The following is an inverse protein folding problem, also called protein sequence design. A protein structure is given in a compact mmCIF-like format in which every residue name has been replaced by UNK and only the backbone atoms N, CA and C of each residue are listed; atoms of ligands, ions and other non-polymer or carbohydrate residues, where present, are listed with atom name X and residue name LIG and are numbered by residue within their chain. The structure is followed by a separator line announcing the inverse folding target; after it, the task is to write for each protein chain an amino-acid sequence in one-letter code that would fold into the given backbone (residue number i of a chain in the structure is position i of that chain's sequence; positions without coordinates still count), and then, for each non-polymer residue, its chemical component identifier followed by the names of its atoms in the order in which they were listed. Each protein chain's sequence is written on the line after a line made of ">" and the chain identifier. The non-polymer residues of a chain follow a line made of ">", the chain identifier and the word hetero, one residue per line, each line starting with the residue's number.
data_IF_471831082307
#
_entry.id   IF_471831082307
#
_cell.length_a   1.000
_cell.length_b   1.000
_cell.length_c   1.000
_cell.angle_alpha   90.00
_cell.angle_beta   90.00
_cell.angle_gamma   90.00
#
_symmetry.space_group_name_H-M   'P 1'
#
loop_
_entity.id
_entity.type
_entity.pdbx_description
1 polymer ?
#
# COMPACT_ATOMS: atom_id res chain seq x y z
N UNK A 1 -0.99 -2.35 12.29
CA UNK A 1 -2.45 -3.07 11.78
C UNK A 1 -2.78 -4.28 11.53
N UNK A 2 -1.88 -5.03 11.44
CA UNK A 2 -2.46 -6.61 11.89
C UNK A 2 -3.21 -6.47 13.55
N UNK A 3 -3.05 -6.12 14.64
CA UNK A 3 -2.93 -6.36 15.70
C UNK A 3 -4.30 -5.19 15.96
N UNK A 4 -4.60 -4.58 15.01
CA UNK A 4 -6.09 -3.77 15.17
C UNK A 4 -7.20 -4.18 14.54
N UNK A 5 -6.84 -5.37 14.00
CA UNK A 5 -7.89 -5.93 13.46
C UNK A 5 -8.49 -7.17 14.47
N UNK A 6 -7.09 -7.97 14.72
CA UNK A 6 -7.51 -8.74 15.69
C UNK A 6 -8.24 -8.19 17.16
N UNK A 7 -7.52 -7.36 17.70
CA UNK A 7 -8.42 -6.37 18.97
C UNK A 7 -10.20 -6.39 18.57
N UNK A 8 -10.19 -5.84 17.49
CA UNK A 8 -11.92 -5.69 16.73
C UNK A 8 -12.35 -7.17 16.59
N UNK A 9 -11.78 -7.95 16.43
CA UNK A 9 -12.15 -9.40 16.36
C UNK A 9 -12.83 -9.60 17.53
N UNK A 10 -11.49 -9.64 18.80
CA UNK A 10 -11.76 -9.62 20.23
C UNK A 10 -12.99 -8.77 20.68
N UNK A 11 -13.08 -8.02 20.47
CA UNK A 11 -14.58 -7.21 20.87
C UNK A 11 -15.46 -7.61 20.14
N UNK A 12 -15.79 -8.05 19.00
CA UNK A 12 -16.95 -8.84 18.43
C UNK A 12 -17.28 -10.19 19.14
N UNK A 13 -16.27 -10.81 19.48
CA UNK A 13 -16.71 -12.04 20.70
C UNK A 13 -17.17 -11.54 21.68
N UNK A 14 -16.45 -10.37 22.78
CA UNK A 14 -16.95 -10.01 23.77
C UNK A 14 -18.48 -9.75 23.53
N UNK A 15 -18.67 -8.84 22.43
CA UNK A 15 -20.13 -8.54 22.16
C UNK A 15 -21.04 -9.44 22.03
N UNK A 16 -20.70 -10.28 20.85
CA UNK A 16 -21.54 -11.84 20.37
C UNK A 16 -21.72 -12.30 22.11
N UNK A 17 -20.83 -12.88 22.76
CA UNK A 17 -20.87 -13.28 23.83
C UNK A 17 -22.23 -13.13 24.57
N UNK A 18 -21.89 -11.28 25.07
CA UNK A 18 -23.29 -10.60 25.98
C UNK A 18 -24.54 -10.72 25.33
N UNK A 19 -24.55 -10.68 24.27
CA UNK A 19 -26.01 -11.01 23.39
C UNK A 19 -26.47 -12.11 23.46
N UNK A 20 -25.66 -12.99 23.44
CA UNK A 20 -25.90 -14.22 23.31
C UNK A 20 -26.34 -14.63 24.94
N UNK A 21 -25.67 -14.64 25.90
CA UNK A 21 -25.99 -14.58 27.57
C UNK A 21 -27.35 -13.78 27.77
N UNK A 22 -27.56 -12.63 26.93
CA UNK A 22 -28.62 -11.73 27.36
C UNK A 22 -30.12 -12.47 26.62
N UNK A 23 -29.32 -13.29 25.96
CA UNK A 23 -31.31 -14.12 24.95
C UNK A 23 -31.30 -15.27 25.40
N UNK A 24 -30.44 -15.88 26.47
CA UNK A 24 -30.12 -17.20 27.31
C UNK A 24 -30.92 -16.67 28.83
N UNK A 25 -31.15 -15.85 29.05
CA UNK A 25 -31.93 -14.90 30.27
C UNK A 25 -32.69 -14.05 30.21
N UNK A 26 -33.08 -13.80 29.00
CA UNK A 26 -34.26 -12.79 29.05
C UNK A 26 -35.47 -13.94 29.07
N UNK A 27 -35.57 -14.97 28.84
CA UNK A 27 -36.49 -16.00 29.07
C UNK A 27 -37.13 -16.19 30.30
N UNK A 28 -35.86 -16.16 31.61
CA UNK A 28 -36.16 -16.67 32.79
C UNK A 28 -36.25 -15.74 33.71
N UNK A 29 -36.35 -14.22 32.92
CA UNK A 29 -36.84 -12.93 33.57
C UNK A 29 -38.53 -12.94 33.47
N UNK A 30 -38.67 -11.56 35.07
CA UNK A 30 -39.84 -10.69 34.78
C UNK A 30 -40.11 -9.61 34.17
N UNK A 31 -41.27 -9.39 33.81
CA UNK A 31 -41.60 -8.05 32.65
C UNK A 31 -40.67 -6.96 32.79
N UNK A 32 -40.81 -6.06 34.30
CA UNK A 32 -39.67 -5.15 34.38
C UNK A 32 -38.46 -5.39 33.89
N UNK A 33 -37.71 -6.14 34.79
CA UNK A 33 -35.93 -6.65 34.09
C UNK A 33 -35.89 -7.18 33.05
N UNK A 34 -37.27 -8.21 32.34
CA UNK A 34 -37.28 -8.31 30.73
C UNK A 34 -37.31 -7.14 29.87
N UNK A 35 -37.98 -6.13 30.16
CA UNK A 35 -38.09 -5.42 29.21
C UNK A 35 -36.34 -4.72 29.51
N UNK A 36 -35.76 -4.21 31.02
CA UNK A 36 -34.73 -3.60 30.68
C UNK A 36 -33.66 -4.58 30.03
N UNK A 37 -33.84 -6.15 29.81
CA UNK A 37 -32.41 -6.48 29.46
C UNK A 37 -32.75 -6.83 28.16
N UNK A 38 -33.66 -6.92 27.63
CA UNK A 38 -34.68 -6.62 25.96
C UNK A 38 -33.57 -5.25 25.08
N UNK A 39 -33.94 -4.32 26.11
CA UNK A 39 -33.31 -2.75 25.57
C UNK A 39 -32.07 -3.07 25.44
N UNK A 40 -31.08 -3.22 26.56
CA UNK A 40 -29.86 -3.31 26.79
C UNK A 40 -28.97 -4.55 25.75
N UNK A 41 -29.68 -5.53 25.78
CA UNK A 41 -29.35 -6.52 24.05
C UNK A 41 -29.50 -5.77 22.54
N UNK A 42 -30.53 -5.24 22.79
CA UNK A 42 -30.85 -3.88 21.45
C UNK A 42 -29.68 -3.10 21.45
N UNK A 43 -29.53 -2.56 22.19
CA UNK A 43 -27.83 -1.78 22.33
C UNK A 43 -26.98 -2.05 22.43
N UNK A 44 -26.58 -3.24 22.36
CA UNK A 44 -25.02 -4.39 22.49
C UNK A 44 -25.57 -4.67 20.33
N UNK A 45 -26.53 -4.81 20.18
CA UNK A 45 -26.78 -5.33 18.68
C UNK A 45 -26.36 -4.35 17.77
N UNK A 46 -26.65 -3.00 18.04
CA UNK A 46 -26.05 -1.81 17.58
C UNK A 46 -24.52 -1.25 17.59
N UNK A 47 -24.40 -1.34 18.83
CA UNK A 47 -22.64 -1.33 18.97
C UNK A 47 -21.95 -2.48 18.23
N UNK A 48 -22.65 -3.42 18.23
CA UNK A 48 -21.84 -4.62 17.66
C UNK A 48 -21.88 -4.44 15.71
N UNK A 49 -22.82 -3.82 15.66
CA UNK A 49 -22.95 -3.53 14.39
C UNK A 49 -22.17 -2.13 13.85
N UNK A 50 -22.05 -1.56 14.83
CA UNK A 50 -20.87 -0.20 14.76
C UNK A 50 -19.23 -0.61 14.36
N UNK A 51 -19.29 -1.51 15.55
CA UNK A 51 -17.92 -2.25 15.57
C UNK A 51 -17.63 -2.91 13.75
N UNK A 52 -18.54 -3.69 13.29
CA UNK A 52 -18.21 -4.13 11.75
C UNK A 52 -18.14 -3.12 11.03
N UNK A 53 -18.90 -1.69 11.27
CA UNK A 53 -18.64 -1.12 10.46
C UNK A 53 -17.52 -0.62 9.77
N UNK A 54 -16.74 -0.35 11.39
CA UNK A 54 -15.45 0.40 11.76
C UNK A 54 -14.43 -0.87 11.16
N UNK A 55 -14.64 -2.21 11.41
CA UNK A 55 -13.99 -3.16 10.83
C UNK A 55 -13.52 -3.44 9.18
N UNK A 56 -15.41 -3.04 8.65
CA UNK A 56 -14.61 -2.62 7.03
C UNK A 56 -14.13 -2.05 6.67
N UNK A 57 -14.26 -0.63 6.95
CA UNK A 57 -13.02 0.86 6.92
C UNK A 57 -11.67 0.40 6.66
N UNK A 58 -11.67 0.36 7.80
CA UNK A 58 -10.16 -0.19 8.12
C UNK A 58 -9.43 -1.64 7.37
N UNK A 59 -10.67 -3.04 6.96
CA UNK A 59 -10.29 -3.74 6.03
C UNK A 59 -9.86 -2.89 4.31
N UNK A 60 -10.50 -1.88 4.16
CA UNK A 60 -10.40 -0.97 2.52
C UNK A 60 -8.73 -0.45 2.36
N UNK A 61 -9.02 -0.14 4.11
CA UNK A 61 -7.17 0.52 3.37
C UNK A 61 -5.91 -0.59 3.57
N UNK A 62 -6.24 -1.73 3.92
CA UNK A 62 -5.46 -3.03 3.87
C UNK A 62 -4.49 -3.01 2.68
N UNK A 63 -3.63 -4.02 2.27
CA UNK A 63 -3.51 -4.08 0.89
C UNK A 63 -4.21 -5.14 0.15
N UNK A 64 -3.69 -5.77 -1.17
CA UNK A 64 -4.91 -6.55 -1.82
C UNK A 64 -4.61 -8.18 -1.37
N UNK A 65 -3.81 -8.42 -1.07
CA UNK A 65 -3.41 -10.03 -0.05
C UNK A 65 -3.93 -10.62 1.26
N UNK A 66 -4.08 -8.96 1.87
CA UNK A 66 -5.25 -9.25 3.36
C UNK A 66 -6.17 -8.49 3.38
N UNK A 67 -6.99 -8.04 2.25
CA UNK A 67 -8.35 -7.52 2.11
C UNK A 67 -9.17 -8.55 1.92
N UNK A 68 -8.72 -9.16 0.75
CA UNK A 68 -9.58 -10.41 0.71
C UNK A 68 -10.16 -11.43 1.58
N UNK A 69 -8.92 -11.62 2.44
CA UNK A 69 -9.46 -12.45 3.93
C UNK A 69 -10.07 -11.93 5.12
N UNK A 70 -9.99 -10.71 4.91
CA UNK A 70 -10.30 -10.21 6.03
C UNK A 70 -11.67 -9.34 5.40
N UNK A 71 -11.87 -9.16 4.38
CA UNK A 71 -13.27 -8.66 3.26
C UNK A 71 -14.35 -10.14 3.85
N UNK A 72 -14.29 -11.38 3.54
CA UNK A 72 -14.75 -12.62 4.03
C UNK A 72 -15.50 -12.73 5.34
N UNK A 73 -13.83 -12.41 6.36
CA UNK A 73 -14.16 -12.75 7.19
C UNK A 73 -15.70 -11.47 7.96
N UNK A 74 -15.54 -10.26 7.81
CA UNK A 74 -16.62 -9.10 7.93
C UNK A 74 -17.59 -9.39 7.33
N UNK A 75 -17.86 -10.51 6.37
CA UNK A 75 -19.11 -10.29 5.76
C UNK A 75 -19.51 -11.99 6.64
N UNK A 76 -19.06 -12.89 6.79
CA UNK A 76 -19.40 -13.94 7.78
C UNK A 76 -19.92 -13.18 9.18
N UNK A 77 -19.07 -12.15 9.74
CA UNK A 77 -19.78 -11.54 11.38
C UNK A 77 -20.95 -11.27 10.93
N UNK A 78 -21.32 -10.02 9.76
CA UNK A 78 -22.48 -9.56 9.40
C UNK A 78 -23.67 -10.61 9.45
N UNK A 79 -23.60 -11.84 8.52
CA UNK A 79 -24.29 -12.58 8.31
C UNK A 79 -24.85 -13.48 9.95
N UNK A 80 -23.89 -13.48 10.63
CA UNK A 80 -24.02 -14.47 11.83
C UNK A 80 -24.47 -13.22 13.02
N UNK A 81 -24.23 -11.84 12.92
CA UNK A 81 -25.11 -11.15 13.73
C UNK A 81 -26.46 -10.90 13.10
N UNK A 82 -27.02 -10.99 11.77
CA UNK A 82 -28.33 -11.20 11.01
C UNK A 82 -28.91 -12.28 11.80
N UNK A 83 -28.64 -13.75 12.04
CA UNK A 83 -28.90 -14.52 12.03
C UNK A 83 -29.26 -14.49 13.90
N UNK A 84 -28.27 -13.80 14.70
CA UNK A 84 -28.51 -13.54 15.91
C UNK A 84 -29.75 -12.74 15.81
N UNK A 85 -30.07 -12.02 15.30
CA UNK A 85 -30.81 -10.51 15.11
C UNK A 85 -32.33 -10.95 15.01
N UNK A 86 -32.28 -12.30 14.02
CA UNK A 86 -33.73 -12.48 13.55
C UNK A 86 -34.22 -13.96 14.63
N UNK A 87 -33.33 -14.83 15.46
CA UNK A 87 -33.28 -15.32 16.56
C UNK A 87 -34.27 -14.07 18.02
N UNK A 88 -33.37 -13.39 17.98
CA UNK A 88 -34.17 -12.38 19.44
C UNK A 88 -35.54 -11.55 18.44
N UNK A 89 -35.95 -11.37 17.01
CA UNK A 89 -37.09 -10.72 17.19
C UNK A 89 -38.38 -11.68 17.45
N UNK A 90 -37.86 -13.73 17.95
CA UNK A 90 -39.28 -14.17 18.11
C UNK A 90 -39.64 -13.80 19.68
N UNK A 91 -41.14 -13.82 20.04
CA UNK A 91 -41.77 -14.06 20.88
C UNK A 91 -41.40 -14.38 21.95
N UNK A 92 -40.44 -15.28 22.26
CA UNK A 92 -39.85 -15.51 23.57
C UNK A 92 -39.04 -14.11 24.27
N UNK A 93 -38.44 -12.97 23.18
CA UNK A 93 -37.75 -12.41 23.88
C UNK A 93 -38.86 -11.02 23.94
N UNK A 94 -39.90 -11.14 23.21
CA UNK A 94 -40.69 -10.02 22.80
C UNK A 94 -40.80 -9.55 24.70
N UNK A 95 -40.96 -8.31 25.06
CA UNK A 95 -41.39 -7.49 26.39
C UNK A 95 -43.18 -7.80 26.39
N UNK A 96 -43.67 -8.24 27.03
CA UNK A 96 -45.57 -8.47 27.21
C UNK A 96 -46.13 -6.86 27.48
N UNK A 97 -46.57 -6.54 26.11
CA UNK A 97 -47.05 -5.19 26.12
C UNK A 97 -48.26 -5.21 27.03
N UNK A 98 -48.62 -4.31 27.72
CA UNK A 98 -50.03 -4.38 28.51
C UNK A 98 -51.09 -3.68 27.60
N UNK A 99 -51.22 -3.82 26.11
CA UNK A 99 -52.13 -3.37 25.48
C UNK A 99 -52.80 -4.76 25.12
N UNK A 100 -52.79 -5.51 25.74
CA UNK A 100 -52.89 -7.25 25.25
C UNK A 100 -53.95 -7.48 26.79
N UNK A 101 -53.98 -6.57 27.48
CA UNK A 101 -54.65 -7.01 28.88
C UNK A 101 -55.94 -6.16 29.12
N UNK A 102 -56.76 -5.03 28.57
CA UNK A 102 -57.61 -4.24 28.89
C UNK A 102 -59.21 -5.16 28.69
N UNK A 103 -58.93 -6.10 28.37
CA UNK A 103 -60.35 -7.19 27.63
C UNK A 103 -60.71 -8.26 28.97
N UNK A 104 -60.70 -7.60 29.80
CA UNK A 104 -60.96 -9.29 30.72
C UNK A 104 -61.34 -9.03 32.15
N UNK A 105 -61.82 -7.71 32.83
CA UNK A 105 -62.13 -6.98 33.68
C UNK A 105 -63.25 -5.83 33.51
N UNK A 106 -63.91 -5.70 33.85
CA UNK A 106 -65.14 -5.14 34.25
C UNK A 106 -66.83 -5.26 34.00
N UNK A 107 -68.05 -5.42 34.46
CA UNK A 107 -68.66 -5.27 34.38
C UNK A 107 -69.58 -6.53 34.35
N UNK A 108 -69.65 -6.70 35.94
CA UNK A 108 -71.18 -7.73 36.39
C UNK A 108 -71.90 -6.28 36.91
N UNK A 109 -73.46 -6.42 36.88
CA UNK A 109 -74.55 -5.37 37.45
C UNK A 109 -74.47 -3.98 37.13
N UNK A 110 -74.72 -3.71 35.78
CA UNK A 110 -76.26 -2.63 35.45
C UNK A 110 -76.26 -2.88 33.79
N UNK A 111 -76.31 -3.67 33.37
CA UNK A 111 -76.69 -3.70 31.69
C UNK A 111 -78.16 -4.10 31.23
N UNK A 112 -78.80 -3.00 31.22
CA UNK A 112 -80.11 -3.50 29.78
C UNK A 112 -80.32 -2.44 29.07
N UNK A 113 -80.59 -0.98 29.76
CA UNK A 113 -80.90 0.11 29.01
C UNK A 113 -79.86 1.53 28.39
N UNK A 114 -78.55 1.34 28.79
CA UNK A 114 -77.32 1.75 28.19
C UNK A 114 -76.89 0.93 26.72
N UNK A 115 -77.18 -0.04 26.76
CA UNK A 115 -76.62 -0.52 26.01
C UNK A 115 -76.67 -0.41 24.75
N UNK A 116 -77.74 0.23 24.03
CA UNK A 116 -78.00 0.38 22.37
C UNK A 116 -78.02 1.27 21.93
N UNK A 117 -77.04 2.04 22.99
CA UNK A 117 -76.44 3.70 22.41
C UNK A 117 -75.27 3.99 22.16
N UNK A 118 -74.73 3.13 23.59
CA UNK A 118 -72.96 2.71 23.08
C UNK A 118 -72.88 1.80 22.30
N UNK A 119 -73.35 0.63 21.99
CA UNK A 119 -73.17 -0.01 20.29
C UNK A 119 -73.11 0.79 19.70
N UNK A 120 -73.89 1.37 19.41
CA UNK A 120 -73.97 2.47 17.79
C UNK A 120 -72.19 2.99 17.77
N UNK A 121 -72.82 4.03 19.16
CA UNK A 121 -71.20 4.82 19.40
C UNK A 121 -69.74 4.11 19.25
N UNK A 122 -70.01 2.66 19.12
CA UNK A 122 -68.89 1.84 19.77
C UNK A 122 -68.45 1.29 18.61
N UNK A 123 -69.39 1.29 17.37
CA UNK A 123 -69.23 0.89 16.41
C UNK A 123 -69.00 1.78 15.24
N UNK A 124 -69.46 2.97 15.36
CA UNK A 124 -69.13 4.08 14.33
C UNK A 124 -67.56 4.33 15.06
N UNK A 125 -66.90 4.57 16.19
CA UNK A 125 -65.97 4.59 16.64
C UNK A 125 -65.04 3.78 15.80
N UNK A 126 -65.25 2.61 16.05
CA UNK A 126 -64.47 1.18 15.54
C UNK A 126 -64.34 1.29 14.23
N UNK A 127 -65.55 1.74 13.29
CA UNK A 127 -65.00 2.37 11.58
C UNK A 127 -64.75 3.36 11.37
N UNK A 128 -64.43 4.44 12.08
CA UNK A 128 -63.83 5.63 12.24
C UNK A 128 -62.23 5.07 12.38
N UNK A 129 -61.86 4.51 13.34
CA UNK A 129 -60.61 4.08 13.88
C UNK A 129 -60.09 3.21 12.96
N UNK A 130 -60.64 1.90 12.40
CA UNK A 130 -60.69 1.77 10.84
C UNK A 130 -60.06 2.20 9.90
N UNK A 131 -60.84 3.46 9.43
CA UNK A 131 -60.79 3.98 8.47
C UNK A 131 -59.24 5.16 8.80
N UNK A 132 -59.20 4.82 9.71
CA UNK A 132 -57.66 6.71 9.90
C UNK A 132 -56.79 5.24 10.10
N UNK A 133 -57.04 3.79 10.33
CA UNK A 133 -55.66 3.32 10.21
C UNK A 133 -55.38 2.54 8.68
N UNK A 134 -56.55 2.87 8.30
CA UNK A 134 -55.83 2.11 6.93
C UNK A 134 -55.41 3.39 6.36
N UNK A 135 -56.15 5.21 5.91
CA UNK A 135 -55.61 5.88 5.34
C UNK A 135 -53.80 5.96 5.95
N UNK A 136 -53.75 6.11 7.54
CA UNK A 136 -52.17 5.95 7.73
C UNK A 136 -51.19 4.67 7.62
N UNK A 137 -52.15 3.84 6.87
CA UNK A 137 -51.54 2.34 6.69
C UNK A 137 -50.93 2.67 5.05
N UNK A 138 -52.09 3.26 4.62
CA UNK A 138 -51.70 4.26 2.58
C UNK A 138 -50.77 4.89 2.53
N UNK A 139 -50.73 6.00 3.07
CA UNK A 139 -49.58 7.07 3.42
C UNK A 139 -48.17 6.01 3.77
N UNK A 140 -48.05 5.28 4.69
CA UNK A 140 -47.25 4.71 5.08
C UNK A 140 -46.22 3.73 3.70
N UNK A 141 -47.50 3.23 3.42
CA UNK A 141 -47.12 2.45 2.03
C UNK A 141 -46.71 3.60 0.55
N UNK A 142 -47.59 4.37 0.81
CA UNK A 142 -46.59 5.34 -0.52
C UNK A 142 -45.75 6.12 -0.53
N UNK A 143 -45.27 6.44 1.00
CA UNK A 143 -44.16 6.86 1.68
C UNK A 143 -42.87 5.44 1.35
N UNK A 144 -43.08 4.42 1.75
CA UNK A 144 -42.52 3.38 1.59
C UNK A 144 -41.99 3.28 0.13
N UNK A 145 -43.27 3.36 -0.97
CA UNK A 145 -42.90 3.30 -2.48
C UNK A 145 -42.08 4.02 -3.16
N UNK A 146 -42.14 5.77 -2.67
CA UNK A 146 -41.78 6.60 -2.64
C UNK A 146 -39.86 6.37 -2.11
N UNK A 147 -39.59 5.94 -1.18
CA UNK A 147 -38.52 5.63 -0.61
C UNK A 147 -37.93 4.63 -1.84
N UNK A 148 -38.34 3.50 -1.41
CA UNK A 148 -37.98 2.56 -2.31
C UNK A 148 -37.38 2.64 -4.32
N UNK A 149 -38.29 3.32 -4.75
CA UNK A 149 -38.11 4.49 -6.04
C UNK A 149 -36.45 5.23 -5.84
N UNK A 150 -36.61 5.75 -4.48
CA UNK A 150 -35.58 6.79 -4.92
C UNK A 150 -34.28 5.61 -4.18
N UNK A 151 -33.95 5.05 -3.45
CA UNK A 151 -33.22 3.77 -3.59
C UNK A 151 -32.77 3.22 -4.93
N UNK A 152 -33.96 2.43 -5.44
CA UNK A 152 -33.64 1.69 -6.72
C UNK A 152 -32.72 2.85 -7.86
N UNK A 153 -33.07 4.50 -7.95
CA UNK A 153 -32.09 5.24 -8.72
C UNK A 153 -30.87 5.70 -8.27
N UNK A 154 -31.00 5.47 -6.69
CA UNK A 154 -29.57 5.45 -6.07
C UNK A 154 -28.61 4.04 -6.65
N UNK A 155 -28.99 3.20 -6.65
CA UNK A 155 -28.61 2.25 -7.14
C UNK A 155 -28.18 1.55 -7.87
N UNK A 156 -28.57 2.81 -8.88
CA UNK A 156 -28.87 2.45 -10.46
C UNK A 156 -27.48 3.04 -10.93
N UNK A 157 -27.59 4.43 -10.05
CA UNK A 157 -25.69 5.27 -10.33
C UNK A 157 -24.89 5.12 -9.77
N UNK A 158 -25.00 4.04 -8.36
CA UNK A 158 -23.77 3.21 -8.06
C UNK A 158 -23.31 2.30 -9.01
N UNK A 159 -24.29 1.57 -9.92
CA UNK A 159 -23.80 0.97 -11.14
C UNK A 159 -23.29 1.26 -11.86
N UNK A 160 -23.55 2.12 -12.71
CA UNK A 160 -23.24 3.64 -13.33
C UNK A 160 -21.66 3.67 -12.63
N UNK A 161 -20.79 4.00 -11.70
CA UNK A 161 -20.02 5.00 -11.22
C UNK A 161 -19.27 3.14 -10.92
N UNK A 162 -19.61 2.30 -10.48
CA UNK A 162 -18.83 0.89 -10.45
C UNK A 162 -18.30 0.31 -12.02
N UNK A 163 -19.12 0.48 -13.02
CA UNK A 163 -18.91 0.70 -14.48
C UNK A 163 -17.54 1.12 -15.10
N UNK A 164 -17.54 2.56 -14.51
CA UNK A 164 -16.67 3.69 -15.36
C UNK A 164 -15.56 3.29 -14.21
N UNK A 165 -15.51 2.90 -12.92
CA UNK A 165 -14.24 3.15 -12.14
C UNK A 165 -14.10 1.56 -12.58
N UNK A 166 -14.43 0.55 -13.11
CA UNK A 166 -13.66 -0.65 -13.29
C UNK A 166 -12.92 -0.20 -14.66
N UNK A 167 -13.63 0.51 -15.73
CA UNK A 167 -13.21 0.44 -17.21
C UNK A 167 -12.15 1.95 -16.60
N UNK A 168 -11.96 2.84 -15.39
CA UNK A 168 -10.55 3.79 -15.60
C UNK A 168 -9.32 2.84 -15.04
N UNK A 169 -9.79 1.66 -14.16
CA UNK A 169 -8.91 1.09 -13.25
C UNK A 169 -8.27 -0.37 -14.63
N UNK A 170 -9.24 -0.83 -15.76
CA UNK A 170 -8.70 -1.50 -17.07
C UNK A 170 -7.86 -0.49 -17.70
N UNK A 171 -8.31 0.73 -17.94
CA UNK A 171 -7.14 1.22 -18.87
C UNK A 171 -6.25 1.87 -17.95
N UNK A 172 -5.91 2.14 -16.86
CA UNK A 172 -4.67 1.78 -15.37
C UNK A 172 -4.09 1.15 -16.10
N UNK A 173 -4.58 -0.01 -15.79
CA UNK A 173 -3.61 -1.47 -16.10
C UNK A 173 -3.27 -1.54 -17.52
N UNK A 174 -4.02 -1.35 -18.24
CA UNK A 174 -3.70 -1.49 -20.02
C UNK A 174 -2.07 0.00 -19.96
N UNK A 175 -1.91 0.78 -19.04
CA UNK A 175 -1.29 1.54 -19.76
C UNK A 175 -0.05 1.05 -18.79
N UNK A 176 -0.19 0.47 -17.17
CA UNK A 176 0.82 -0.10 -16.73
C UNK A 176 1.53 -1.11 -17.30
N UNK A 177 0.74 -1.92 -18.08
CA UNK A 177 1.27 -3.43 -19.32
C UNK A 177 2.28 -2.68 -20.46
N UNK A 178 1.74 -1.52 -20.89
CA UNK A 178 2.37 -0.97 -21.70
C UNK A 178 3.65 -0.35 -21.47
N UNK A 179 3.38 0.61 -20.26
CA UNK A 179 4.38 1.28 -19.59
C UNK A 179 5.54 0.03 -19.45
N UNK A 180 5.58 -1.03 -18.82
CA UNK A 180 6.33 -2.24 -18.85
C UNK A 180 6.81 -2.59 -19.48
N UNK A 181 6.21 -3.02 -21.06
CA UNK A 181 6.52 -3.62 -22.53
C UNK A 181 7.48 -2.28 -22.87
N UNK A 182 7.54 -1.11 -22.65
CA UNK A 182 7.99 0.24 -23.00
C UNK A 182 9.27 0.49 -22.23
N UNK A 183 9.34 -0.14 -21.23
CA UNK A 183 10.83 -0.22 -20.00
C UNK A 183 11.49 -1.09 -20.96
N UNK A 184 10.84 -2.41 -20.65
CA UNK A 184 11.50 -3.79 -21.37
C UNK A 184 12.29 -3.25 -22.31
N UNK A 185 11.73 -2.23 -23.64
CA UNK A 185 12.39 -2.16 -24.94
C UNK A 185 13.30 -1.40 -24.62
N UNK A 186 13.04 -0.27 -23.85
CA UNK A 186 13.88 0.77 -23.82
C UNK A 186 15.24 -0.18 -23.01
N UNK A 187 15.13 -0.46 -22.07
CA UNK A 187 16.21 -1.33 -21.25
C UNK A 187 16.86 -2.33 -22.08
N UNK A 188 16.76 -2.55 -23.16
CA UNK A 188 17.57 -3.01 -24.30
C UNK A 188 18.33 -1.81 -25.02
N UNK A 189 17.56 -1.30 -25.44
CA UNK A 189 18.12 -0.18 -26.38
C UNK A 189 20.17 0.45 -25.69
N UNK A 190 18.84 0.81 -24.37
CA UNK A 190 20.24 1.39 -23.11
C UNK A 190 21.24 0.54 -22.85
N UNK A 191 20.72 -1.15 -22.86
CA UNK A 191 21.78 -2.01 -22.83
C UNK A 191 23.38 -1.61 -23.91
N UNK A 192 22.57 -1.52 -25.34
CA UNK A 192 23.31 -1.57 -26.53
C UNK A 192 24.33 0.07 -26.59
N UNK A 193 23.62 0.43 -25.85
CA UNK A 193 24.37 2.28 -25.85
C UNK A 193 25.88 2.14 -24.59
N UNK A 194 24.97 1.14 -23.42
CA UNK A 194 26.44 1.16 -22.70
C UNK A 194 27.22 0.13 -23.08
N UNK A 195 27.16 -0.49 -24.00
CA UNK A 195 28.44 -1.26 -24.13
C UNK A 195 28.81 -0.87 -25.37
N UNK A 196 28.56 0.09 -25.81
CA UNK A 196 29.46 0.71 -27.34
C UNK A 196 30.06 1.97 -26.41
N UNK A 197 29.70 2.68 -25.73
CA UNK A 197 30.59 3.43 -24.31
C UNK A 197 31.62 2.90 -23.86
N UNK A 198 31.44 1.38 -23.48
CA UNK A 198 32.54 0.56 -22.24
C UNK A 198 33.33 0.24 -23.35
N UNK A 199 33.12 -0.22 -24.72
CA UNK A 199 34.18 -0.57 -25.63
C UNK A 199 34.82 0.82 -25.97
N UNK A 200 34.79 1.96 -26.31
CA UNK A 200 35.22 3.07 -26.61
C UNK A 200 36.03 3.32 -25.55
N UNK A 201 36.14 3.27 -24.10
CA UNK A 201 36.74 3.74 -23.28
C UNK A 201 37.71 2.82 -23.17
N UNK A 202 37.98 1.50 -23.50
CA UNK A 202 39.05 0.33 -23.24
C UNK A 202 39.80 0.50 -24.43
N UNK A 203 39.16 1.10 -26.01
CA UNK A 203 40.23 1.26 -26.61
C UNK A 203 41.04 2.37 -27.02
N UNK A 204 40.56 3.64 -25.98
CA UNK A 204 41.18 4.80 -25.49
C UNK A 204 42.22 4.52 -24.76
N UNK A 205 42.04 3.39 -23.66
CA UNK A 205 43.18 3.12 -23.03
C UNK A 205 44.58 1.96 -23.05
N UNK A 206 43.75 1.24 -23.99
CA UNK A 206 44.77 0.46 -25.05
C UNK A 206 45.49 1.71 -25.60
N UNK A 207 44.94 2.74 -26.12
CA UNK A 207 46.07 3.52 -27.39
C UNK A 207 47.05 4.18 -26.28
N UNK A 208 46.26 4.88 -25.12
CA UNK A 208 47.53 5.13 -24.01
C UNK A 208 48.86 4.23 -23.57
N UNK A 209 48.29 3.39 -23.56
CA UNK A 209 49.44 1.81 -22.83
C UNK A 209 49.96 1.99 -23.93
N UNK A 210 49.56 1.84 -25.35
CA UNK A 210 50.46 1.54 -26.49
C UNK A 210 51.58 2.56 -26.54
N UNK A 211 51.06 3.61 -26.62
CA UNK A 211 51.95 5.11 -26.86
C UNK A 211 53.23 5.08 -25.38
N UNK A 212 52.60 4.42 -24.05
CA UNK A 212 53.47 4.68 -23.43
C UNK A 212 54.87 3.60 -23.61
N UNK A 213 54.22 2.25 -24.13
CA UNK A 213 55.37 1.33 -24.06
C UNK A 213 56.22 1.46 -25.45
N UNK A 214 55.65 2.05 -26.51
CA UNK A 214 56.54 2.88 -27.46
C UNK A 214 57.81 3.65 -26.96
N UNK A 215 57.20 4.47 -25.75
CA UNK A 215 57.70 5.66 -25.15
C UNK A 215 58.93 4.83 -24.73
N UNK A 216 58.91 3.94 -23.59
CA UNK A 216 59.53 3.09 -22.86
C UNK A 216 60.54 2.58 -23.89
N UNK A 217 60.13 1.96 -25.07
CA UNK A 217 61.22 0.73 -25.80
C UNK A 217 62.39 2.11 -26.58
N UNK A 218 61.49 3.20 -26.82
CA UNK A 218 62.56 4.26 -27.65
C UNK A 218 63.89 4.51 -26.28
N UNK A 219 63.73 4.95 -25.38
CA UNK A 219 64.24 4.99 -24.45
C UNK A 219 65.37 4.00 -24.30
N UNK A 220 64.98 2.68 -24.44
CA UNK A 220 65.77 1.53 -23.66
C UNK A 220 66.70 1.31 -24.94
N UNK A 221 65.86 1.53 -26.01
CA UNK A 221 67.11 1.56 -27.14
C UNK A 221 68.18 2.37 -27.49
N UNK A 222 67.80 3.88 -26.83
CA UNK A 222 68.93 5.13 -26.95
C UNK A 222 69.86 4.61 -25.86
N UNK A 223 69.44 4.32 -24.63
CA UNK A 223 70.11 4.58 -23.53
C UNK A 223 71.05 3.11 -24.25
N UNK A 224 71.01 1.99 -24.89
CA UNK A 224 71.58 0.53 -25.10
C UNK A 224 72.22 1.04 -26.35
N UNK A 225 72.29 2.27 -27.01
CA UNK A 225 73.08 2.43 -28.08
C UNK A 225 74.44 3.68 -27.97
N UNK A 226 74.41 3.96 -26.41
CA UNK A 226 75.42 4.87 -26.26
C UNK A 226 76.23 4.52 -25.73
N UNK A 227 76.98 2.72 -26.14
CA UNK A 227 78.35 2.49 -25.55
C UNK A 227 79.28 3.12 -26.64
N UNK A 228 80.45 4.37 -26.51
CA UNK A 228 81.36 4.35 -27.35
C UNK A 228 81.99 3.55 -27.16
N UNK A 229 82.57 2.58 -27.87
CA UNK A 229 83.85 1.76 -27.98
C UNK A 229 85.38 2.72 -28.34
N UNK A 230 85.89 2.78 -26.84
CA UNK A 230 87.17 3.73 -26.65
C UNK A 230 88.18 2.66 -27.65
N UNK A 231 88.68 3.08 -28.88
CA UNK A 231 89.96 2.11 -29.88
C UNK A 231 91.35 3.14 -29.18
N UNK A 232 92.26 1.98 -28.86
CA UNK A 232 93.54 2.63 -28.62
C UNK A 232 94.22 2.27 -29.68
N UNK A 233 95.59 3.35 -30.34
CA UNK A 233 96.25 3.14 -31.73
C UNK A 233 97.53 1.73 -31.12
N UNK A 234 98.11 1.63 -31.96
CA UNK A 234 98.50 0.30 -32.12
C UNK A 234 100.29 0.91 -31.92
N UNK A 235 100.76 0.05 -31.38
CA UNK A 235 102.69 0.59 -30.99
C UNK A 235 103.51 -0.42 -32.47
N UNK A 236 104.02 0.52 -33.15
CA UNK A 236 105.01 0.59 -33.94
C UNK A 236 105.86 0.46 -33.80
N UNK A 237 107.34 -0.14 -33.82
CA UNK A 237 108.79 0.27 -33.69
C UNK A 237 109.31 0.27 -35.03
N UNK A 238 110.41 1.39 -34.68
CA UNK A 238 111.34 2.06 -36.10
C UNK A 238 112.75 1.85 -35.38
N UNK A 239 113.63 1.46 -35.87
CA UNK A 239 115.11 1.58 -35.80
C UNK A 239 115.71 2.68 -36.41
N UNK A 240 116.81 2.95 -35.38
CA UNK A 240 117.60 4.35 -35.98
C UNK A 240 118.31 4.50 -37.45
N UNK A 241 119.09 5.88 -37.95
CA UNK A 241 119.62 6.12 -38.54
C UNK A 241 119.73 7.19 -39.47
N UNK A 242 119.83 8.15 -39.86
CA UNK A 242 121.09 8.72 -39.74
C UNK A 242 121.39 10.44 -40.20
N UNK A 243 121.91 11.33 -39.33
CA UNK A 243 122.76 12.19 -39.97
C UNK A 243 122.54 13.17 -41.52
N UNK A 244 122.64 14.13 -41.44
CA UNK A 244 123.77 15.62 -41.04
C UNK A 244 123.15 16.83 -40.88
N UNK A 245 124.44 17.55 -39.90
CA UNK A 245 124.28 18.43 -39.84
C UNK A 245 124.82 20.50 -39.99
N UNK A 246 124.47 21.42 -40.26
CA UNK A 246 125.77 22.43 -40.24
C UNK A 246 124.73 23.38 -39.43
N UNK A 247 125.17 24.65 -38.22
CA UNK A 247 126.43 25.17 -38.00
C UNK A 247 126.00 26.55 -38.07
N UNK A 248 126.55 27.71 -37.62
CA UNK A 248 126.17 28.67 -36.89
C UNK A 248 126.31 30.14 -37.39
N UNK A 249 126.28 31.43 -36.83
CA UNK A 249 126.99 31.76 -35.59
C UNK A 249 126.77 33.13 -35.22
N UNK A 250 126.80 33.81 -34.22
CA UNK A 250 127.04 35.18 -33.61
C UNK A 250 125.98 36.26 -34.15
N UNK A 251 125.66 36.64 -32.76
CA UNK A 251 126.19 37.36 -32.07
C UNK A 251 125.43 38.05 -30.82
N UNK A 252 124.84 37.86 -29.37
CA UNK A 252 125.86 38.56 -27.97
C UNK A 252 124.68 39.90 -27.75
N UNK A 253 125.11 40.19 -26.33
CA UNK A 253 124.18 39.64 -24.90
C UNK A 253 123.79 40.41 -24.05
N UNK A 254 123.23 40.30 -23.16
CA UNK A 254 123.61 40.97 -21.65
C UNK A 254 122.15 40.25 -21.01
N UNK A 255 122.80 39.27 -19.77
CA UNK A 255 123.38 40.04 -18.60
C UNK A 255 122.16 40.27 -17.79
N UNK A 256 122.41 39.79 -16.49
CA UNK A 256 123.07 39.04 -15.34
C UNK A 256 122.38 38.47 -14.30
N UNK A 257 122.75 37.57 -13.65
CA UNK A 257 122.56 36.78 -12.35
C UNK A 257 121.21 36.88 -11.93
N UNK A 258 120.55 35.99 -11.34
CA UNK A 258 121.18 34.13 -10.74
C UNK A 258 121.36 34.60 -9.21
N UNK A 259 120.72 34.00 -7.98
CA UNK A 259 121.20 33.99 -6.96
C UNK A 259 121.91 32.93 -6.54
N UNK A 260 123.11 32.83 -6.29
CA UNK A 260 123.40 31.77 -5.22
C UNK A 260 123.57 32.11 -3.91
N UNK A 261 123.84 31.13 -3.09
CA UNK A 261 123.29 31.14 -1.21
C UNK A 261 122.34 31.50 -0.67
#
# INVERSE_FOLDING_TARGET
>A
MSSLLENYEKQYGTLTCEITLNMGRIPKLKNDEKQKVVHETSMLFDETKDLIEQMSLEVQELGPVLKDKYAKRVECFLSELEKLKTEFKKPRYAPRSKASLHNDFTDADEESLREEVLYDSDMRARLLNNTERVARSTGRLEDGLRVALQTEEVGSHILTDLGEQREKLQRSRNRLRQADTDLSKSSRIISEMTRRVIQNRMVLIAMVILMILIFIVAIYLVTRRGAPVVQSPPVVSNPVTGIQPSHPLTESPADLFNSHH
#
